data_IF_194728389705
#
_entry.id   IF_194728389705
#
_cell.length_a   1.000
_cell.length_b   1.000
_cell.length_c   1.000
_cell.angle_alpha   90.00
_cell.angle_beta   90.00
_cell.angle_gamma   90.00
#
_symmetry.space_group_name_H-M   'P 1'
#
loop_
_entity.id
_entity.type
_entity.pdbx_description
1 polymer ?
#
# COMPACT_ATOMS: atom_id res chain seq x y z
N UNK A 1 -4.44 -12.92 -56.43
CA UNK A 1 -2.78 -13.01 -55.96
C UNK A 1 -3.51 -11.86 -54.52
N UNK A 2 -4.12 -10.72 -54.63
CA UNK A 2 -4.62 -9.73 -53.63
C UNK A 2 -5.09 -10.28 -52.18
N UNK A 3 -6.17 -11.18 -52.17
CA UNK A 3 -6.71 -11.78 -51.88
C UNK A 3 -5.95 -12.51 -50.44
N UNK A 4 -4.59 -12.92 -50.86
CA UNK A 4 -3.63 -13.76 -50.16
C UNK A 4 -3.08 -12.33 -48.80
N UNK A 5 -2.92 -11.39 -49.77
CA UNK A 5 -2.05 -10.14 -49.06
C UNK A 5 -2.65 -9.67 -47.92
N UNK A 6 -4.09 -9.13 -48.10
CA UNK A 6 -5.13 -8.58 -47.06
C UNK A 6 -5.10 -9.63 -45.93
N UNK A 7 -5.59 -11.31 -46.08
CA UNK A 7 -5.31 -12.14 -45.10
C UNK A 7 -3.59 -12.00 -44.07
N UNK A 8 -3.26 -11.52 -44.83
CA UNK A 8 -1.51 -11.85 -43.92
C UNK A 8 -1.91 -10.34 -43.12
N UNK A 9 -2.43 -9.55 -43.84
CA UNK A 9 -2.23 -8.07 -42.71
C UNK A 9 -3.61 -7.90 -41.76
N UNK A 10 -4.41 -8.53 -42.31
CA UNK A 10 -5.24 -8.86 -40.84
C UNK A 10 -4.88 -9.56 -39.65
N UNK A 11 -4.15 -10.72 -39.80
CA UNK A 11 -3.29 -11.20 -38.71
C UNK A 11 -2.26 -11.18 -37.50
N UNK A 12 -1.89 -9.36 -38.23
CA UNK A 12 -0.87 -9.01 -37.56
C UNK A 12 -0.70 -8.10 -36.79
N UNK A 13 -2.37 -7.86 -36.83
CA UNK A 13 -2.83 -6.69 -35.62
C UNK A 13 -3.19 -7.02 -34.29
N UNK A 14 -3.45 -8.57 -34.10
CA UNK A 14 -4.11 -9.56 -33.10
C UNK A 14 -2.92 -9.64 -32.17
N UNK A 15 -1.51 -9.06 -32.00
CA UNK A 15 -0.27 -9.50 -30.93
C UNK A 15 -0.17 -8.51 -30.74
N UNK A 16 -0.68 -7.32 -30.48
CA UNK A 16 0.07 -6.16 -30.00
C UNK A 16 -0.88 -5.84 -28.55
N UNK A 17 -1.79 -6.26 -28.40
CA UNK A 17 -2.55 -5.90 -27.08
C UNK A 17 -2.24 -6.43 -25.83
N UNK A 18 -0.59 -7.50 -25.69
CA UNK A 18 -0.35 -7.81 -24.29
C UNK A 18 0.06 -6.49 -23.14
N UNK A 19 -0.56 -5.87 -22.83
CA UNK A 19 -0.08 -5.06 -21.80
C UNK A 19 0.23 -5.78 -20.74
N UNK A 20 1.14 -5.50 -19.82
CA UNK A 20 1.97 -5.95 -19.38
C UNK A 20 1.08 -6.16 -17.87
N UNK A 21 0.94 -6.81 -16.65
CA UNK A 21 0.43 -6.80 -15.51
C UNK A 21 0.87 -5.79 -14.70
N UNK A 22 2.30 -5.19 -14.97
CA UNK A 22 2.93 -4.17 -14.14
C UNK A 22 2.23 -2.62 -15.00
N UNK A 23 1.92 -2.57 -15.80
CA UNK A 23 1.21 -1.07 -16.22
C UNK A 23 0.06 -0.66 -15.80
N UNK A 24 -1.14 -1.19 -15.16
CA UNK A 24 -1.93 -2.04 -14.31
C UNK A 24 -1.75 -1.48 -12.90
N UNK A 25 -0.45 -1.99 -12.43
CA UNK A 25 -0.07 -1.51 -10.82
C UNK A 25 0.61 0.15 -10.58
N UNK A 26 0.37 0.57 -11.74
CA UNK A 26 1.22 2.18 -11.60
C UNK A 26 -0.25 2.94 -11.72
N UNK A 27 -1.62 2.83 -12.15
CA UNK A 27 -2.89 3.26 -12.14
C UNK A 27 -3.65 3.48 -10.78
N UNK A 28 -3.30 1.89 -9.77
CA UNK A 28 -3.80 2.16 -8.73
C UNK A 28 -3.01 2.62 -7.67
N UNK A 29 -1.97 2.84 -8.36
CA UNK A 29 -0.82 3.54 -7.52
C UNK A 29 -0.65 4.92 -7.37
N UNK A 30 -1.20 5.74 -8.89
CA UNK A 30 -1.07 7.18 -8.75
C UNK A 30 -2.00 8.47 -8.17
N UNK A 31 -3.26 7.49 -7.86
CA UNK A 31 -4.31 8.35 -7.37
C UNK A 31 -4.15 8.58 -5.70
N UNK A 32 -3.35 8.46 -4.86
CA UNK A 32 -2.86 8.49 -3.26
C UNK A 32 -1.68 8.76 -3.49
N UNK A 33 -1.60 10.58 -3.17
CA UNK A 33 -0.57 11.80 -2.72
C UNK A 33 -0.35 10.23 -1.24
N UNK A 34 1.26 9.77 -1.40
CA UNK A 34 1.52 8.86 0.03
C UNK A 34 2.01 10.14 0.77
N UNK A 35 1.51 10.41 1.61
CA UNK A 35 1.54 11.14 2.80
C UNK A 35 1.64 9.64 3.85
N UNK A 36 2.74 8.67 3.66
CA UNK A 36 2.64 7.79 4.16
C UNK A 36 2.31 8.00 5.72
N UNK A 37 0.51 7.48 6.29
CA UNK A 37 0.44 7.24 7.56
C UNK A 37 1.44 5.85 8.00
N UNK A 38 2.20 6.41 8.93
CA UNK A 38 3.51 5.22 9.85
C UNK A 38 3.37 5.94 11.01
N UNK A 39 3.59 4.89 12.02
CA UNK A 39 4.19 5.50 13.13
C UNK A 39 4.62 6.80 13.57
N UNK A 40 5.77 6.80 12.85
CA UNK A 40 6.94 7.87 12.74
C UNK A 40 5.63 9.29 12.66
N UNK A 41 5.60 9.24 11.28
CA UNK A 41 4.69 10.21 11.05
C UNK A 41 3.78 10.94 12.04
N UNK A 42 3.18 9.97 13.02
CA UNK A 42 1.91 10.19 14.10
C UNK A 42 2.75 10.69 15.32
N UNK A 43 4.05 10.04 15.48
CA UNK A 43 5.14 10.56 16.88
C UNK A 43 4.97 12.12 16.74
N UNK A 44 5.70 12.19 15.43
CA UNK A 44 6.27 13.57 15.15
C UNK A 44 5.49 14.81 14.97
N UNK A 45 4.11 14.39 14.78
CA UNK A 45 3.13 15.39 13.99
C UNK A 45 2.05 15.59 15.53
N UNK A 46 1.68 14.30 16.27
CA UNK A 46 0.59 14.74 16.92
C UNK A 46 0.87 14.19 18.50
N UNK A 47 0.62 14.95 19.31
CA UNK A 47 0.80 15.94 20.99
C UNK A 47 -0.39 15.89 21.77
N UNK A 48 -0.07 15.49 22.95
CA UNK A 48 -1.17 16.10 23.59
C UNK A 48 -1.57 17.12 24.16
N UNK A 49 -2.63 17.68 24.36
CA UNK A 49 -3.19 19.07 24.10
C UNK A 49 -3.42 20.11 22.66
N UNK A 50 -3.05 19.24 21.67
CA UNK A 50 -3.59 19.41 20.36
C UNK A 50 -5.50 18.96 19.82
N UNK A 51 -5.78 20.47 19.30
CA UNK A 51 -7.11 20.57 18.77
C UNK A 51 -7.43 19.56 17.70
N UNK A 52 -8.56 18.81 17.75
CA UNK A 52 -9.08 18.55 16.76
C UNK A 52 -8.94 18.89 15.17
N UNK A 53 -8.62 20.36 14.87
CA UNK A 53 -8.25 20.76 13.59
C UNK A 53 -7.18 20.64 13.70
N UNK A 54 -5.96 20.69 14.42
CA UNK A 54 -4.50 20.59 14.35
C UNK A 54 -4.43 19.00 13.91
N UNK A 55 -5.09 18.33 14.28
CA UNK A 55 -5.12 16.60 14.33
C UNK A 55 -5.07 16.54 12.79
N UNK A 56 -6.51 16.93 12.50
CA UNK A 56 -7.14 16.92 11.14
C UNK A 56 -6.02 17.23 9.91
N UNK A 57 -5.32 18.32 10.27
CA UNK A 57 -5.05 18.97 9.54
C UNK A 57 -3.64 18.43 9.09
N UNK A 58 -2.89 17.71 10.07
CA UNK A 58 -1.77 17.18 10.94
C UNK A 58 -2.03 15.70 9.54
N UNK A 59 -2.95 14.79 9.97
CA UNK A 59 -3.31 13.32 9.39
C UNK A 59 -4.29 12.90 8.72
N UNK A 60 -5.50 14.02 8.46
CA UNK A 60 -6.30 13.93 7.74
C UNK A 60 -7.43 13.82 8.10
N UNK A 61 -8.58 13.33 7.72
CA UNK A 61 -9.70 12.55 8.34
C UNK A 61 -9.48 11.21 9.00
N UNK A 62 -9.87 10.73 10.13
CA UNK A 62 -9.74 9.22 10.15
C UNK A 62 -10.75 8.17 9.74
N UNK A 63 -10.27 6.61 10.07
CA UNK A 63 -11.22 5.72 9.45
C UNK A 63 -13.02 5.28 10.49
N UNK A 64 -12.19 5.61 11.57
CA UNK A 64 -13.62 5.95 11.92
C UNK A 64 -13.77 6.78 13.73
N UNK A 65 -14.89 7.24 13.52
CA UNK A 65 -14.91 8.13 14.38
C UNK A 65 -15.91 7.93 15.80
N UNK A 66 -15.46 7.79 17.08
CA UNK A 66 -16.36 7.14 18.67
C UNK A 66 -17.07 8.43 19.49
N UNK A 67 -17.97 8.29 19.94
CA UNK A 67 -18.07 9.11 21.04
C UNK A 67 -18.68 8.02 22.37
N UNK A 68 -18.09 8.26 23.22
CA UNK A 68 -18.67 7.49 24.63
C UNK A 68 -19.89 8.78 25.15
N UNK A 69 -20.62 7.86 26.50
CA UNK A 69 -21.66 8.74 27.51
C UNK A 69 -21.07 9.28 27.98
N UNK A 70 -19.99 9.92 28.23
CA UNK A 70 -19.02 10.87 28.97
C UNK A 70 -18.81 11.83 28.23
N UNK A 71 -18.36 11.99 26.76
CA UNK A 71 -18.43 12.79 25.94
C UNK A 71 -16.94 12.64 25.26
N UNK A 72 -16.01 11.55 25.56
CA UNK A 72 -14.86 11.17 25.06
C UNK A 72 -15.19 10.93 23.89
N UNK A 73 -14.62 11.35 22.85
CA UNK A 73 -14.62 11.59 21.39
C UNK A 73 -12.88 10.48 21.22
N UNK A 74 -12.90 9.67 20.09
CA UNK A 74 -12.38 8.47 19.94
C UNK A 74 -11.93 8.61 18.57
N UNK A 75 -10.91 9.07 17.50
CA UNK A 75 -10.69 8.85 16.40
C UNK A 75 -9.57 7.48 16.11
N UNK A 76 -9.73 7.08 15.23
CA UNK A 76 -8.89 5.65 14.76
C UNK A 76 -8.63 5.51 13.18
N UNK A 77 -7.90 5.57 13.03
CA UNK A 77 -6.91 5.81 12.14
C UNK A 77 -6.25 4.35 11.83
N UNK A 78 -6.18 3.54 10.49
CA UNK A 78 -5.75 2.43 10.30
C UNK A 78 -5.18 2.38 8.95
N UNK A 79 -3.88 1.37 8.89
CA UNK A 79 -3.23 1.27 7.37
C UNK A 79 -3.05 0.32 7.64
N UNK A 80 -3.17 -1.20 6.50
CA UNK A 80 -2.29 -2.27 6.17
C UNK A 80 -1.68 -1.97 4.78
N UNK A 81 -0.18 -2.12 5.23
CA UNK A 81 0.88 -2.85 3.93
C UNK A 81 1.23 -3.58 3.34
N UNK A 82 1.64 -3.78 2.44
CA UNK A 82 1.87 -5.17 2.49
C UNK A 82 3.75 -5.29 1.43
N UNK A 83 4.70 -5.77 2.06
CA UNK A 83 5.91 -5.80 1.83
C UNK A 83 5.94 -6.70 1.11
N UNK A 84 6.83 -6.97 -0.20
CA UNK A 84 7.00 -8.41 -0.76
C UNK A 84 8.46 -8.53 -0.92
N UNK A 85 9.32 -9.33 -0.64
CA UNK A 85 10.61 -9.55 -0.72
C UNK A 85 10.92 -11.12 -1.87
N UNK A 86 11.42 -10.47 -3.23
CA UNK A 86 11.49 -11.40 -4.06
C UNK A 86 12.86 -11.81 -3.73
N UNK A 87 13.45 -13.12 -3.19
CA UNK A 87 14.69 -13.62 -3.33
C UNK A 87 15.08 -14.30 -4.86
N UNK A 88 15.75 -13.42 -5.49
CA UNK A 88 16.67 -14.01 -6.72
C UNK A 88 17.75 -14.73 -6.20
N UNK A 89 17.64 -16.17 -6.67
CA UNK A 89 19.05 -16.79 -6.20
C UNK A 89 20.01 -16.76 -7.75
N UNK A 90 20.94 -15.51 -7.66
CA UNK A 90 21.43 -15.44 -8.60
C UNK A 90 23.16 -15.88 -8.34
N UNK A 91 23.31 -17.20 -8.11
CA UNK A 91 24.18 -18.42 -8.54
C UNK A 91 24.55 -18.53 -9.77
N UNK A 92 25.98 -18.31 -9.94
CA UNK A 92 26.57 -18.04 -11.16
C UNK A 92 26.89 -19.27 -11.98
N UNK A 93 27.41 -19.23 -13.25
CA UNK A 93 27.59 -20.02 -14.34
C UNK A 93 26.21 -20.23 -15.36
N UNK A 94 26.79 -19.93 -16.60
CA UNK A 94 26.16 -19.92 -17.44
C UNK A 94 26.80 -21.32 -17.95
N UNK A 95 25.93 -22.40 -17.53
CA UNK A 95 26.32 -23.53 -18.44
C UNK A 95 24.94 -24.07 -19.28
N UNK A 96 24.46 -23.34 -19.85
CA UNK A 96 23.19 -23.71 -21.71
C UNK A 96 23.98 -24.62 -22.17
N UNK A 97 24.18 -26.43 -21.89
CA UNK A 97 24.05 -27.02 -22.71
C UNK A 97 23.02 -28.14 -22.71
N UNK A 98 22.71 -28.50 -21.42
CA UNK A 98 21.38 -29.76 -21.52
C UNK A 98 20.50 -29.35 -20.55
N UNK A 99 19.01 -29.29 -20.24
CA UNK A 99 18.22 -29.72 -19.28
C UNK A 99 17.41 -28.47 -18.93
N UNK A 100 16.94 -28.32 -18.64
CA UNK A 100 15.58 -27.41 -18.08
C UNK A 100 16.28 -26.43 -16.98
N UNK A 101 16.82 -25.58 -16.72
CA UNK A 101 16.77 -24.78 -15.26
C UNK A 101 15.95 -24.19 -14.94
N UNK A 102 15.14 -24.43 -14.25
CA UNK A 102 14.13 -24.24 -13.49
C UNK A 102 14.15 -23.39 -12.69
N UNK A 103 14.55 -22.12 -12.62
CA UNK A 103 14.76 -21.02 -11.80
C UNK A 103 13.71 -20.88 -11.02
N UNK A 104 13.85 -21.44 -9.54
CA UNK A 104 13.17 -21.19 -8.44
C UNK A 104 12.80 -19.92 -7.93
N UNK A 105 11.60 -19.03 -8.15
CA UNK A 105 11.78 -18.11 -7.63
C UNK A 105 11.07 -17.81 -6.19
N UNK A 106 11.71 -17.79 -5.03
CA UNK A 106 11.08 -17.54 -3.76
C UNK A 106 10.78 -16.06 -3.71
N UNK A 107 9.14 -15.93 -3.53
CA UNK A 107 8.08 -14.85 -3.26
C UNK A 107 7.66 -14.74 -1.72
N UNK A 108 8.73 -14.11 -0.83
CA UNK A 108 7.63 -14.29 0.44
C UNK A 108 7.21 -12.45 0.44
N UNK A 109 6.02 -12.21 1.16
CA UNK A 109 4.88 -11.53 1.51
C UNK A 109 5.12 -11.23 2.84
N UNK A 110 4.70 -9.82 3.24
CA UNK A 110 4.73 -9.45 4.32
C UNK A 110 3.63 -8.14 4.77
N UNK A 111 2.75 -8.75 5.69
CA UNK A 111 1.83 -7.86 5.90
C UNK A 111 1.97 -7.06 7.19
N UNK A 112 1.81 -5.94 6.84
CA UNK A 112 1.92 -4.80 8.34
C UNK A 112 0.78 -4.27 8.78
N UNK A 113 0.20 -4.06 10.04
CA UNK A 113 -0.89 -3.21 10.35
C UNK A 113 -0.49 -2.32 11.24
N UNK A 114 -1.04 -1.02 11.32
CA UNK A 114 -0.78 -0.11 12.13
C UNK A 114 -2.20 0.30 12.15
N UNK A 115 -2.36 0.21 13.75
CA UNK A 115 -3.37 1.54 14.32
C UNK A 115 -3.20 2.47 15.27
N UNK A 116 -3.83 3.32 14.98
CA UNK A 116 -3.71 4.73 15.96
C UNK A 116 -4.98 4.90 16.47
N UNK A 117 -5.11 5.33 18.16
CA UNK A 117 -6.37 5.69 18.83
C UNK A 117 -5.82 7.01 18.83
N UNK A 118 -6.82 7.95 18.73
CA UNK A 118 -6.63 9.54 19.68
C UNK A 118 -7.73 9.26 20.25
N UNK A 119 -7.98 9.86 21.76
CA UNK A 119 -9.12 10.32 22.65
C UNK A 119 -9.16 11.92 23.08
N UNK A 120 -9.88 12.57 22.31
CA UNK A 120 -10.64 14.00 22.51
C UNK A 120 -10.91 14.16 23.96
N UNK A 121 -10.34 14.88 24.88
CA UNK A 121 -11.54 15.57 26.14
C UNK A 121 -12.47 16.23 25.47
N UNK A 122 -13.72 16.47 26.64
CA UNK A 122 -14.62 17.41 25.81
C UNK A 122 -14.24 18.39 25.46
N UNK A 123 -13.02 19.17 25.49
CA UNK A 123 -12.92 20.80 25.25
C UNK A 123 -12.38 20.47 23.56
N UNK A 124 -12.16 19.18 23.18
CA UNK A 124 -11.93 19.11 21.96
C UNK A 124 -10.41 18.86 21.39
N UNK A 125 -9.50 18.53 22.62
CA UNK A 125 -8.16 18.79 22.81
C UNK A 125 -7.74 17.21 22.97
N UNK A 126 -6.22 17.08 22.53
CA UNK A 126 -6.33 15.45 22.32
C UNK A 126 -6.05 15.02 23.98
N UNK A 127 -5.99 13.68 24.51
CA UNK A 127 -6.61 13.78 26.20
C UNK A 127 -4.91 12.51 25.64
N UNK A 128 -5.22 11.39 24.68
CA UNK A 128 -4.26 10.34 24.96
C UNK A 128 -4.00 9.84 23.40
N UNK A 129 -3.28 9.30 23.29
CA UNK A 129 -2.40 8.54 22.10
C UNK A 129 -2.21 7.37 22.28
N UNK A 130 -2.61 5.79 21.44
CA UNK A 130 -2.60 4.77 21.31
C UNK A 130 -1.95 4.39 19.91
N UNK A 131 -1.22 3.45 20.05
CA UNK A 131 -0.62 2.43 18.90
C UNK A 131 -0.58 1.62 18.86
N UNK A 132 -1.07 0.54 17.80
CA UNK A 132 -1.21 -0.76 17.53
C UNK A 132 -0.23 -1.26 16.61
N UNK A 133 0.86 -2.38 16.18
CA UNK A 133 1.64 -2.75 15.21
C UNK A 133 1.53 -4.52 15.05
N UNK A 134 1.05 -4.91 14.16
CA UNK A 134 1.42 -6.22 13.67
C UNK A 134 1.57 -6.63 12.64
N UNK A 135 2.63 -7.51 12.51
CA UNK A 135 2.96 -8.07 11.27
C UNK A 135 2.57 -9.53 10.86
N UNK A 136 2.32 -10.10 9.84
CA UNK A 136 2.59 -11.59 9.49
C UNK A 136 2.73 -11.73 8.37
#
# INVERSE_FOLDING_TARGET
MYKNIIAISLTGVLLTACKSAQELRQDVTAGESPSTFTLGKVQSSIHEGMSQEQVLSSLGSPNIVTNDDHGVETWVYDKVSTEGARAASGGGGTLILFGSSSKASAYEATQKTLTVMIKFDPRKHVQSIKYHQSKF
#
